data_IF_794849514182
#
_entry.id   IF_794849514182
#
_cell.length_a   1.000
_cell.length_b   1.000
_cell.length_c   1.000
_cell.angle_alpha   90.00
_cell.angle_beta   90.00
_cell.angle_gamma   90.00
#
_symmetry.space_group_name_H-M   'P 1'
#
loop_
_entity.id
_entity.type
_entity.pdbx_description
1 polymer ?
#
# COMPACT_ATOMS: atom_id res chain seq x y z
N UNK A 1 -2.57 27.77 7.02
CA UNK A 1 -2.19 26.67 7.81
C UNK A 1 -0.19 26.21 7.42
N UNK A 2 -0.09 26.23 8.74
CA UNK A 2 1.48 26.44 8.63
C UNK A 2 1.74 24.90 8.51
N UNK A 3 2.81 25.13 7.89
CA UNK A 3 3.32 23.18 7.35
C UNK A 3 3.94 22.94 9.15
N UNK A 4 3.70 21.44 9.46
CA UNK A 4 3.53 21.22 10.64
C UNK A 4 4.94 21.10 11.33
N UNK A 5 6.03 21.80 11.18
CA UNK A 5 7.29 21.60 11.54
C UNK A 5 7.33 23.40 12.15
N UNK A 6 7.77 22.89 13.64
CA UNK A 6 8.69 24.75 14.25
C UNK A 6 9.07 25.25 13.40
N UNK A 7 9.17 26.17 13.84
CA UNK A 7 9.61 27.00 12.78
C UNK A 7 10.05 28.28 14.09
N UNK A 8 11.52 27.55 14.78
CA UNK A 8 11.97 28.69 15.19
C UNK A 8 12.86 29.67 15.05
N UNK A 9 12.46 30.92 16.05
CA UNK A 9 13.42 32.36 15.45
C UNK A 9 14.94 31.12 16.05
N UNK A 10 16.26 32.04 14.95
CA UNK A 10 17.45 31.42 15.54
C UNK A 10 17.58 31.54 16.77
N UNK A 11 18.46 30.46 17.25
CA UNK A 11 18.81 30.45 19.06
C UNK A 11 19.83 31.26 19.34
N UNK A 12 19.33 31.81 20.59
CA UNK A 12 20.27 33.08 21.55
C UNK A 12 20.52 32.41 22.34
N UNK A 13 22.44 32.33 22.52
CA UNK A 13 23.23 32.01 23.41
C UNK A 13 23.93 32.86 24.36
N UNK A 14 23.62 33.29 25.63
CA UNK A 14 24.25 34.00 27.00
C UNK A 14 25.41 33.18 27.67
N UNK A 15 26.56 33.67 26.99
CA UNK A 15 27.17 32.80 28.21
C UNK A 15 28.02 33.87 29.56
N UNK A 16 27.42 33.40 30.37
CA UNK A 16 27.83 34.75 31.85
C UNK A 16 29.25 33.86 31.98
N UNK A 17 30.03 35.09 32.01
CA UNK A 17 31.29 34.98 32.86
C UNK A 17 30.91 35.51 34.64
N UNK A 18 31.00 35.28 35.36
CA UNK A 18 31.37 35.97 37.29
C UNK A 18 32.68 36.72 37.27
N UNK A 19 32.76 38.21 36.66
CA UNK A 19 33.36 38.99 36.87
C UNK A 19 32.67 39.80 38.08
N UNK A 20 33.32 39.63 39.67
CA UNK A 20 32.86 39.97 40.92
C UNK A 20 31.46 40.02 41.56
N UNK A 21 31.05 40.40 42.19
CA UNK A 21 29.73 40.05 43.17
C UNK A 21 28.36 39.58 42.37
N UNK A 22 28.39 40.57 41.10
CA UNK A 22 27.06 40.22 40.57
C UNK A 22 26.63 38.43 40.73
N UNK A 23 25.45 37.76 40.71
CA UNK A 23 25.20 36.45 40.80
C UNK A 23 24.26 36.90 39.57
N UNK A 24 25.04 35.89 38.36
CA UNK A 24 24.42 35.53 37.00
C UNK A 24 22.73 34.81 37.48
N UNK A 25 22.66 34.14 38.37
CA UNK A 25 21.50 33.06 38.69
C UNK A 25 20.07 34.71 38.59
N UNK A 26 20.33 35.30 39.31
CA UNK A 26 19.55 36.71 39.55
C UNK A 26 19.44 37.44 38.29
N UNK A 27 20.21 37.74 37.92
CA UNK A 27 20.72 38.10 36.10
C UNK A 27 19.74 38.00 35.15
N UNK A 28 20.33 36.03 34.78
CA UNK A 28 18.94 35.15 33.98
C UNK A 28 17.85 35.20 34.49
N UNK A 29 16.91 34.88 35.84
CA UNK A 29 15.96 34.95 36.23
C UNK A 29 15.19 36.29 35.55
N UNK A 30 15.68 37.88 36.09
CA UNK A 30 14.90 38.58 35.52
C UNK A 30 15.19 38.75 33.83
N UNK A 31 16.13 38.63 33.02
CA UNK A 31 16.14 37.99 31.85
C UNK A 31 15.21 37.67 31.37
N UNK A 32 14.67 36.05 32.09
CA UNK A 32 13.73 35.37 31.72
C UNK A 32 12.20 35.83 31.75
N UNK A 33 11.91 36.48 32.89
CA UNK A 33 10.51 37.17 33.56
C UNK A 33 10.53 38.00 32.04
N UNK A 34 11.33 39.38 31.80
CA UNK A 34 11.14 40.43 31.38
C UNK A 34 10.82 40.04 29.76
N UNK A 35 11.56 38.57 29.55
CA UNK A 35 11.53 38.28 28.16
C UNK A 35 10.45 37.19 27.85
N UNK A 36 9.47 36.96 28.67
CA UNK A 36 8.63 35.40 28.44
C UNK A 36 8.29 35.59 27.03
N UNK A 37 7.40 36.38 26.74
CA UNK A 37 6.68 36.23 25.82
C UNK A 37 7.51 35.89 24.36
N UNK A 38 8.79 36.12 23.83
CA UNK A 38 9.77 35.64 22.93
C UNK A 38 10.00 34.14 22.55
N UNK A 39 10.20 33.74 23.92
CA UNK A 39 10.86 32.65 23.85
C UNK A 39 9.81 31.11 24.94
N UNK A 40 8.43 31.75 25.62
CA UNK A 40 8.20 30.41 26.26
C UNK A 40 7.31 30.20 25.27
N UNK A 41 7.14 29.14 24.91
CA UNK A 41 6.45 27.71 24.48
C UNK A 41 5.35 27.57 24.74
N UNK A 42 4.24 26.91 24.43
CA UNK A 42 2.52 26.87 23.99
C UNK A 42 2.53 25.27 24.63
N UNK A 43 1.80 24.88 26.15
CA UNK A 43 1.80 23.78 26.55
C UNK A 43 0.46 22.65 24.85
N UNK A 44 1.50 21.82 24.43
CA UNK A 44 0.41 21.00 23.88
C UNK A 44 -0.56 19.80 25.14
N UNK A 45 -1.86 20.44 25.03
CA UNK A 45 -3.14 19.58 26.07
C UNK A 45 -2.80 18.33 25.80
N UNK A 46 -2.76 17.66 24.92
CA UNK A 46 -2.94 16.29 23.56
C UNK A 46 -1.35 15.33 23.67
N UNK A 47 -0.37 16.46 24.14
CA UNK A 47 0.87 15.61 24.03
C UNK A 47 1.94 16.27 25.13
N UNK A 48 2.59 15.69 25.94
CA UNK A 48 3.51 15.89 26.97
C UNK A 48 5.00 16.85 26.12
N UNK A 49 4.45 17.71 25.29
CA UNK A 49 5.61 18.72 25.01
C UNK A 49 4.92 20.12 24.65
N UNK A 50 6.10 21.35 24.99
CA UNK A 50 5.73 22.36 24.12
C UNK A 50 5.90 22.86 22.80
N UNK A 51 5.46 23.59 22.14
CA UNK A 51 5.24 24.03 20.75
C UNK A 51 5.78 25.19 21.26
N UNK A 52 7.08 25.81 20.25
CA UNK A 52 7.91 26.63 20.34
C UNK A 52 7.74 27.34 18.68
N UNK A 53 6.70 26.97 18.20
CA UNK A 53 7.01 28.16 16.88
C UNK A 53 6.79 29.58 16.92
N UNK A 54 7.86 29.90 16.14
CA UNK A 54 8.02 31.28 16.39
C UNK A 54 8.31 31.82 17.76
N UNK A 55 9.01 30.61 18.39
CA UNK A 55 9.71 31.04 19.37
C UNK A 55 10.99 31.67 19.76
N UNK A 56 12.14 32.12 20.13
CA UNK A 56 13.23 32.63 20.15
C UNK A 56 14.20 31.33 21.53
N UNK A 57 14.68 30.12 20.85
CA UNK A 57 15.30 29.39 21.93
C UNK A 57 16.37 30.56 22.89
N UNK A 58 16.30 30.90 24.38
CA UNK A 58 17.05 31.75 24.69
C UNK A 58 17.99 30.33 25.89
N UNK A 59 18.90 30.86 25.53
CA UNK A 59 19.82 29.55 26.18
C UNK A 59 20.81 29.70 27.45
N UNK A 60 21.20 29.32 28.64
CA UNK A 60 22.31 30.57 29.36
C UNK A 60 23.34 29.14 29.59
N UNK A 61 24.28 29.34 30.26
CA UNK A 61 25.24 28.87 30.61
C UNK A 61 26.41 30.02 31.48
N UNK A 62 27.23 29.41 31.70
CA UNK A 62 28.33 29.85 32.41
C UNK A 62 29.88 29.56 32.02
N UNK A 63 30.69 30.64 31.61
CA UNK A 63 31.86 30.40 31.43
C UNK A 63 32.74 29.01 32.20
N UNK A 64 32.24 29.13 33.67
CA UNK A 64 33.21 28.02 34.47
C UNK A 64 32.66 26.68 34.45
N UNK A 65 31.23 26.53 33.93
CA UNK A 65 30.54 25.29 33.50
C UNK A 65 31.32 24.72 32.06
N UNK A 66 31.21 25.54 31.29
CA UNK A 66 31.82 25.46 29.70
C UNK A 66 33.43 25.12 30.09
N UNK A 67 34.00 25.39 30.88
CA UNK A 67 35.59 25.00 31.14
C UNK A 67 35.61 23.66 31.41
N UNK A 68 35.07 23.24 32.56
CA UNK A 68 34.59 22.27 33.58
C UNK A 68 34.09 20.80 32.66
N UNK A 69 32.92 21.01 31.86
CA UNK A 69 32.35 20.30 31.08
C UNK A 69 32.63 19.97 29.70
N UNK A 70 33.52 21.33 29.03
CA UNK A 70 33.33 21.79 27.75
C UNK A 70 31.85 21.89 26.75
N UNK A 71 32.03 22.06 25.36
CA UNK A 71 30.68 22.61 24.88
C UNK A 71 29.59 21.57 24.36
N UNK A 72 30.04 20.11 25.10
CA UNK A 72 29.54 18.79 24.66
C UNK A 72 28.79 18.63 26.35
N UNK A 73 29.10 19.27 27.31
CA UNK A 73 28.67 19.25 28.72
C UNK A 73 27.18 19.44 28.98
N UNK A 74 26.40 18.89 29.75
CA UNK A 74 25.04 19.10 30.38
C UNK A 74 25.03 19.69 31.07
N UNK A 75 25.32 21.58 30.72
CA UNK A 75 25.51 22.60 31.03
C UNK A 75 24.57 23.85 30.77
N UNK A 76 24.13 23.50 29.52
CA UNK A 76 23.12 24.73 28.93
C UNK A 76 21.59 24.52 29.51
N UNK A 77 21.17 25.71 30.24
CA UNK A 77 19.70 25.79 30.83
C UNK A 77 18.70 26.83 29.01
N UNK A 78 17.88 25.76 28.84
CA UNK A 78 16.97 26.85 28.13
C UNK A 78 15.87 27.67 28.71
N UNK A 79 16.11 28.67 28.38
CA UNK A 79 14.62 29.49 29.51
C UNK A 79 13.07 28.57 29.04
N UNK A 80 12.13 28.62 30.12
CA UNK A 80 11.14 28.04 30.08
C UNK A 80 11.25 26.11 29.98
N UNK A 81 12.40 25.60 30.67
CA UNK A 81 12.80 24.37 31.14
C UNK A 81 13.28 24.12 31.57
N UNK A 82 12.84 23.33 32.55
CA UNK A 82 13.62 22.72 33.70
C UNK A 82 15.15 21.59 33.83
N UNK A 83 16.07 21.84 34.58
CA UNK A 83 17.60 21.11 34.49
C UNK A 83 18.39 21.77 33.39
N UNK A 84 19.46 21.37 33.87
CA UNK A 84 20.86 21.48 32.35
C UNK A 84 20.56 20.56 31.38
N UNK A 85 21.14 20.98 29.65
CA UNK A 85 21.21 20.11 28.83
C UNK A 85 21.95 20.22 28.40
N UNK A 86 21.87 19.12 26.69
CA UNK A 86 23.20 19.26 26.02
C UNK A 86 22.94 21.00 24.80
N UNK A 87 24.04 21.39 24.32
CA UNK A 87 23.60 22.32 23.38
C UNK A 87 22.31 22.26 22.53
N UNK A 88 22.50 21.37 22.02
CA UNK A 88 21.43 20.47 20.59
C UNK A 88 20.28 20.47 21.53
N UNK A 89 20.26 19.91 22.83
CA UNK A 89 18.38 19.37 22.98
C UNK A 89 17.65 20.60 23.58
N UNK A 90 18.65 22.13 24.09
CA UNK A 90 18.65 22.71 24.50
C UNK A 90 17.79 23.79 23.44
N UNK A 91 18.77 23.96 22.10
CA UNK A 91 18.03 24.45 20.89
C UNK A 91 16.71 23.86 20.02
N UNK A 92 16.73 22.32 20.50
CA UNK A 92 15.61 21.05 19.70
C UNK A 92 14.68 21.04 20.80
N UNK A 93 13.82 20.21 20.49
CA UNK A 93 12.71 20.12 21.22
C UNK A 93 12.29 18.32 21.14
N UNK A 94 13.40 17.85 22.07
CA UNK A 94 13.45 16.42 22.40
C UNK A 94 12.47 14.94 22.88
N UNK A 95 11.23 16.35 23.46
CA UNK A 95 10.23 15.70 23.70
C UNK A 95 9.17 15.75 22.64
N UNK A 96 9.33 16.57 21.74
CA UNK A 96 8.42 16.70 20.68
C UNK A 96 8.82 15.67 19.98
N UNK A 97 10.30 15.47 19.56
CA UNK A 97 10.75 14.40 18.49
C UNK A 97 10.65 13.07 19.19
N UNK A 98 10.84 12.93 20.65
CA UNK A 98 10.40 11.70 20.77
C UNK A 98 8.83 10.66 20.76
N UNK A 99 8.01 12.26 20.15
CA UNK A 99 6.54 11.54 20.58
C UNK A 99 6.59 11.23 19.25
N UNK A 100 6.94 12.47 18.50
CA UNK A 100 6.88 11.86 16.57
C UNK A 100 7.62 10.73 16.45
N UNK A 101 8.41 10.59 16.89
CA UNK A 101 9.19 9.07 16.58
C UNK A 101 8.25 8.25 17.09
N UNK A 102 7.56 8.01 17.94
CA UNK A 102 6.58 7.01 18.52
C UNK A 102 5.58 6.88 17.93
N UNK A 103 4.67 8.11 17.49
CA UNK A 103 3.47 8.66 16.24
C UNK A 103 4.33 7.49 15.25
N UNK A 104 5.29 7.85 14.50
CA UNK A 104 5.47 7.32 13.37
C UNK A 104 6.09 5.73 13.13
N UNK A 105 6.09 5.24 14.57
CA UNK A 105 6.61 3.67 14.81
C UNK A 105 4.95 3.01 14.67
N UNK A 106 4.58 3.77 15.06
CA UNK A 106 3.10 3.30 15.35
C UNK A 106 2.54 3.74 14.34
N UNK A 107 2.51 4.31 12.43
CA UNK A 107 1.94 4.07 12.02
C UNK A 107 2.49 3.02 11.03
N UNK A 108 3.64 3.00 11.50
CA UNK A 108 4.23 1.85 10.14
C UNK A 108 4.54 0.57 11.06
N UNK A 109 4.07 0.35 11.90
CA UNK A 109 3.32 -0.89 12.73
C UNK A 109 2.09 -1.21 12.15
N UNK A 110 1.04 -0.72 12.11
CA UNK A 110 -0.25 -0.90 11.27
C UNK A 110 -0.15 -1.00 10.06
N UNK A 111 0.90 -0.29 9.45
CA UNK A 111 0.72 -0.43 7.70
C UNK A 111 1.86 -1.77 7.46
N UNK A 112 2.52 -2.13 8.17
CA UNK A 112 3.04 -3.72 8.18
C UNK A 112 1.94 -4.52 8.26
N UNK A 113 1.50 -4.49 9.35
CA UNK A 113 -0.19 -5.04 9.63
C UNK A 113 -0.86 -5.79 8.91
N UNK A 114 -1.38 -4.28 8.17
CA UNK A 114 -2.48 -4.56 7.10
C UNK A 114 -1.75 -5.15 5.92
N UNK A 115 -0.68 -5.08 5.29
CA UNK A 115 -0.54 -5.52 3.93
C UNK A 115 0.18 -6.87 4.75
N UNK A 116 0.10 -6.97 5.86
CA UNK A 116 0.47 -8.84 5.91
C UNK A 116 -0.90 -9.42 5.88
N UNK A 117 -1.94 -8.84 6.44
CA UNK A 117 -3.50 -9.55 6.18
C UNK A 117 -3.81 -9.27 5.00
N UNK A 118 -3.31 -8.22 4.42
CA UNK A 118 -3.83 -8.32 2.94
C UNK A 118 -3.21 -9.68 1.93
N UNK A 119 -2.23 -9.53 2.50
CA UNK A 119 -0.88 -10.86 1.61
C UNK A 119 -1.79 -12.17 2.10
N UNK A 120 -2.25 -12.59 3.46
CA UNK A 120 -2.83 -13.70 3.89
C UNK A 120 -4.07 -13.58 3.13
N UNK A 121 -5.03 -12.63 3.16
CA UNK A 121 -6.37 -12.74 2.78
C UNK A 121 -6.16 -13.18 0.66
N UNK A 122 -5.26 -12.34 0.00
CA UNK A 122 -5.05 -12.63 -1.01
C UNK A 122 -4.36 -14.58 -1.52
N UNK A 123 -3.43 -14.68 -0.76
CA UNK A 123 -3.40 -16.20 -0.54
C UNK A 123 -4.73 -16.98 -0.43
N UNK A 124 -5.41 -16.72 0.70
CA UNK A 124 -6.75 -17.63 0.56
C UNK A 124 -7.50 -17.82 -0.24
N UNK A 125 -7.61 -16.40 -1.07
CA UNK A 125 -8.57 -16.29 -2.03
C UNK A 125 -8.39 -16.86 -3.19
N UNK A 126 -6.55 -16.76 -3.56
CA UNK A 126 -6.09 -17.65 -4.12
C UNK A 126 -6.48 -18.98 -4.36
N UNK A 127 -6.17 -19.38 -2.76
CA UNK A 127 -6.28 -20.86 -2.66
C UNK A 127 -7.87 -21.35 -2.77
N UNK A 128 -8.38 -20.40 -2.39
CA UNK A 128 -9.98 -20.99 -2.67
C UNK A 128 -10.56 -21.08 -4.44
N UNK A 129 -9.49 -19.76 -4.63
CA UNK A 129 -10.11 -20.01 -6.17
C UNK A 129 -9.48 -21.28 -6.88
N UNK A 130 -8.62 -21.51 -6.75
CA UNK A 130 -7.88 -23.07 -7.18
C UNK A 130 -8.15 -24.15 -6.55
N UNK A 131 -8.99 -24.35 -5.56
CA UNK A 131 -9.75 -25.45 -5.23
C UNK A 131 -11.37 -25.35 -5.89
N UNK A 132 -11.89 -24.34 -6.05
CA UNK A 132 -12.68 -24.16 -6.98
C UNK A 132 -12.33 -24.18 -8.93
N UNK A 133 -11.06 -24.66 -9.03
CA UNK A 133 -10.91 -24.88 -10.35
C UNK A 133 -11.60 -26.24 -11.21
N UNK A 134 -12.61 -25.78 -12.13
CA UNK A 134 -13.08 -27.19 -12.51
C UNK A 134 -12.36 -28.17 -13.26
N UNK A 135 -12.76 -29.03 -13.46
CA UNK A 135 -11.82 -30.49 -13.96
C UNK A 135 -13.05 -30.74 -15.56
N UNK A 136 -12.13 -31.11 -16.39
CA UNK A 136 -12.56 -31.95 -17.67
C UNK A 136 -13.36 -32.84 -17.32
N UNK A 137 -14.45 -33.04 -17.83
CA UNK A 137 -15.79 -34.29 -17.24
C UNK A 137 -15.35 -35.11 -18.49
N UNK A 138 -14.72 -34.83 -19.16
CA UNK A 138 -14.27 -35.95 -20.08
C UNK A 138 -12.36 -36.75 -19.82
N UNK A 139 -11.30 -36.00 -19.62
CA UNK A 139 -10.44 -36.36 -19.01
C UNK A 139 -9.67 -36.05 -17.85
N UNK A 140 -10.63 -35.77 -16.63
CA UNK A 140 -10.30 -35.51 -15.65
C UNK A 140 -9.33 -34.74 -15.08
N UNK A 141 -8.59 -33.98 -16.26
CA UNK A 141 -7.01 -32.54 -16.21
C UNK A 141 -8.28 -31.33 -15.42
N UNK A 142 -7.55 -30.87 -14.58
CA UNK A 142 -7.96 -29.40 -14.38
C UNK A 142 -7.93 -28.28 -15.21
N UNK A 143 -8.30 -27.20 -15.61
CA UNK A 143 -8.43 -26.36 -16.64
C UNK A 143 -7.34 -25.67 -16.48
N UNK A 144 -6.89 -25.66 -16.93
CA UNK A 144 -5.46 -24.10 -17.36
C UNK A 144 -6.05 -22.74 -16.55
N UNK A 145 -5.38 -21.81 -16.77
CA UNK A 145 -5.36 -20.54 -15.96
C UNK A 145 -6.33 -19.68 -16.61
N UNK A 146 -6.09 -20.06 -18.38
CA UNK A 146 -6.46 -18.81 -19.48
C UNK A 146 -8.24 -19.98 -19.80
N UNK A 147 -8.04 -20.87 -19.88
CA UNK A 147 -9.77 -21.69 -20.34
C UNK A 147 -10.64 -21.50 -19.01
N UNK A 148 -10.17 -21.57 -17.52
CA UNK A 148 -11.01 -21.27 -16.43
C UNK A 148 -11.65 -19.99 -16.09
N UNK A 149 -10.44 -18.65 -16.81
CA UNK A 149 -10.77 -17.27 -16.69
C UNK A 149 -12.39 -17.23 -17.85
N UNK A 150 -11.95 -17.87 -18.84
CA UNK A 150 -12.75 -18.14 -20.31
C UNK A 150 -14.31 -18.72 -19.68
N UNK A 151 -14.18 -19.19 -18.79
CA UNK A 151 -15.89 -20.29 -18.30
C UNK A 151 -15.76 -19.36 -17.21
N UNK A 152 -15.23 -18.51 -16.81
CA UNK A 152 -16.08 -17.73 -15.81
C UNK A 152 -16.17 -15.76 -16.08
N UNK A 153 -15.73 -15.53 -17.11
CA UNK A 153 -16.71 -14.37 -17.75
C UNK A 153 -17.59 -13.93 -17.90
N UNK A 154 -18.51 -13.17 -17.24
CA UNK A 154 -20.15 -13.06 -17.64
C UNK A 154 -19.88 -12.12 -18.61
N UNK A 155 -19.62 -12.61 -19.81
CA UNK A 155 -19.57 -12.02 -21.19
C UNK A 155 -21.08 -11.45 -22.03
N UNK A 156 -22.27 -10.57 -21.93
CA UNK A 156 -23.30 -10.82 -22.49
C UNK A 156 -22.84 -10.78 -24.01
N UNK A 157 -21.87 -10.40 -24.79
CA UNK A 157 -21.46 -10.28 -25.80
C UNK A 157 -20.30 -11.43 -26.25
N UNK A 158 -19.57 -11.88 -25.66
CA UNK A 158 -18.90 -13.65 -25.74
C UNK A 158 -19.84 -14.41 -26.13
N UNK A 159 -19.66 -15.02 -27.22
CA UNK A 159 -20.35 -16.30 -27.82
C UNK A 159 -20.50 -17.27 -27.01
N UNK A 160 -21.32 -18.10 -26.31
CA UNK A 160 -21.81 -19.05 -24.73
C UNK A 160 -20.75 -19.81 -25.36
N UNK A 161 -19.25 -20.62 -24.72
CA UNK A 161 -18.53 -21.87 -25.13
C UNK A 161 -19.10 -22.75 -25.21
N UNK A 162 -19.52 -23.52 -26.68
CA UNK A 162 -20.55 -24.46 -26.90
C UNK A 162 -20.11 -25.97 -25.77
N UNK A 163 -18.92 -26.10 -25.32
CA UNK A 163 -18.27 -26.85 -24.76
C UNK A 163 -18.08 -26.23 -23.26
N UNK A 164 -18.26 -26.09 -22.44
CA UNK A 164 -18.17 -24.92 -21.00
C UNK A 164 -17.56 -25.95 -19.89
N UNK A 165 -17.55 -27.24 -20.21
CA UNK A 165 -17.23 -28.62 -19.22
C UNK A 165 -15.97 -29.29 -19.67
N UNK A 166 -15.49 -29.18 -20.39
CA UNK A 166 -14.23 -30.08 -21.59
C UNK A 166 -12.86 -28.89 -21.59
N UNK A 167 -12.19 -29.25 -21.90
CA UNK A 167 -10.79 -28.95 -21.60
C UNK A 167 -10.20 -28.65 -23.05
N UNK A 168 -9.19 -27.60 -23.80
CA UNK A 168 -8.83 -27.25 -24.81
C UNK A 168 -9.14 -28.43 -25.73
N UNK A 169 -8.05 -29.08 -25.52
CA UNK A 169 -7.61 -30.12 -26.28
C UNK A 169 -9.08 -31.83 -26.63
N UNK A 170 -9.91 -31.71 -25.22
CA UNK A 170 -11.23 -32.36 -25.75
C UNK A 170 -12.26 -31.88 -26.47
N UNK A 171 -12.10 -30.14 -26.22
CA UNK A 171 -13.19 -29.42 -27.00
C UNK A 171 -12.93 -29.56 -28.16
N UNK A 172 -11.60 -29.34 -28.87
CA UNK A 172 -11.13 -29.63 -30.48
C UNK A 172 -11.76 -30.97 -30.96
N UNK A 173 -11.50 -32.21 -30.15
CA UNK A 173 -11.93 -33.21 -30.33
C UNK A 173 -13.33 -33.60 -30.58
N UNK A 174 -14.38 -32.62 -29.77
CA UNK A 174 -15.51 -32.20 -29.99
C UNK A 174 -16.24 -32.42 -31.13
N UNK A 175 -16.00 -30.97 -31.18
CA UNK A 175 -16.20 -30.06 -32.05
C UNK A 175 -15.65 -30.61 -33.91
N UNK A 176 -14.06 -31.30 -33.94
CA UNK A 176 -13.65 -32.26 -35.00
C UNK A 176 -15.11 -33.27 -35.28
N UNK A 177 -15.50 -34.06 -34.03
CA UNK A 177 -15.76 -34.92 -34.17
C UNK A 177 -17.38 -34.59 -34.93
N UNK A 178 -18.34 -33.04 -34.20
CA UNK A 178 -19.27 -32.70 -34.97
C UNK A 178 -19.16 -32.30 -36.04
N UNK A 179 -18.11 -31.66 -36.84
CA UNK A 179 -17.94 -31.45 -38.76
C UNK A 179 -17.65 -32.90 -38.65
N UNK A 180 -16.88 -34.00 -38.38
CA UNK A 180 -16.95 -35.18 -39.02
C UNK A 180 -18.51 -36.21 -39.34
N UNK A 181 -19.63 -35.77 -38.23
CA UNK A 181 -20.47 -36.17 -38.49
C UNK A 181 -21.92 -35.81 -38.87
N UNK A 182 -21.72 -34.07 -39.42
CA UNK A 182 -22.55 -33.05 -40.14
C UNK A 182 -21.68 -33.61 -41.66
N UNK A 183 -20.83 -33.88 -41.57
CA UNK A 183 -20.08 -34.02 -42.98
C UNK A 183 -21.13 -35.50 -43.74
N UNK A 184 -21.00 -36.36 -42.82
CA UNK A 184 -21.85 -37.84 -43.21
C UNK A 184 -22.89 -37.70 -43.56
N UNK A 185 -24.18 -36.73 -42.33
CA UNK A 185 -25.53 -36.55 -42.71
C UNK A 185 -25.11 -35.88 -43.97
N UNK A 186 -24.42 -34.65 -44.26
CA UNK A 186 -24.76 -34.13 -45.78
C UNK A 186 -24.72 -35.10 -46.77
N UNK A 187 -23.66 -36.27 -46.36
CA UNK A 187 -23.10 -37.28 -47.64
C UNK A 187 -24.46 -37.93 -48.09
N UNK A 188 -24.57 -38.52 -46.94
CA UNK A 188 -26.06 -39.32 -46.65
C UNK A 188 -27.29 -38.49 -47.63
N UNK A 189 -27.87 -37.84 -47.26
CA UNK A 189 -28.59 -36.50 -47.49
C UNK A 189 -28.46 -36.54 -48.99
N UNK A 190 -27.23 -36.35 -49.28
CA UNK A 190 -26.70 -36.40 -50.90
C UNK A 190 -26.84 -36.95 -51.89
N UNK A 191 -26.33 -38.35 -51.14
CA UNK A 191 -26.91 -39.64 -52.13
C UNK A 191 -28.12 -39.93 -52.07
N UNK A 192 -29.24 -39.64 -50.87
CA UNK A 192 -30.85 -39.77 -51.68
C UNK A 192 -31.12 -38.75 -52.44
N UNK A 193 -30.76 -37.51 -52.42
CA UNK A 193 -31.09 -36.82 -53.46
C UNK A 193 -30.24 -37.54 -55.12
N UNK A 194 -29.15 -38.06 -55.42
CA UNK A 194 -28.95 -38.45 -56.70
C UNK A 194 -29.28 -39.82 -57.11
N UNK A 195 -30.16 -40.93 -55.96
CA UNK A 195 -30.53 -41.79 -56.10
C UNK A 195 -32.85 -41.78 -56.51
N UNK A 196 -32.64 -40.19 -56.06
CA UNK A 196 -33.96 -39.51 -56.33
C UNK A 196 -33.69 -38.96 -57.68
N UNK A 197 -32.58 -38.46 -58.65
CA UNK A 197 -32.67 -38.17 -59.67
C UNK A 197 -32.32 -38.76 -61.14
N UNK A 198 -31.97 -40.34 -60.86
CA UNK A 198 -31.78 -41.23 -61.80
C UNK A 198 -33.34 -41.37 -62.30
N UNK A 199 -33.74 -41.04 -62.96
CA UNK A 199 -34.84 -41.45 -64.01
C UNK A 199 -34.70 -42.45 -64.67
N UNK A 200 -35.02 -43.69 -64.65
CA UNK A 200 -34.99 -44.91 -65.20
C UNK A 200 -35.15 -44.50 -67.25
N UNK A 201 -34.00 -44.37 -67.82
CA UNK A 201 -34.09 -44.36 -68.99
C UNK A 201 -35.17 -45.64 -69.99
N UNK A 202 -36.28 -44.89 -70.56
CA UNK A 202 -37.17 -45.63 -70.88
C UNK A 202 -36.87 -46.07 -72.89
N UNK A 203 -36.49 -47.44 -72.31
CA UNK A 203 -36.09 -48.37 -73.52
C UNK A 203 -37.36 -49.66 -73.97
N UNK A 204 -37.61 -49.50 -75.31
CA UNK A 204 -38.56 -49.80 -76.02
C UNK A 204 -38.47 -51.47 -76.40
N UNK A 205 -39.57 -52.16 -75.50
CA UNK A 205 -40.14 -53.26 -76.56
C UNK A 205 -41.44 -53.33 -76.70
N UNK A 206 -42.84 -53.37 -77.41
CA UNK A 206 -43.05 -54.05 -78.56
C UNK A 206 -43.54 -55.33 -78.42
N UNK A 207 -44.84 -55.62 -78.90
CA UNK A 207 -45.31 -56.81 -79.22
C UNK A 207 -47.26 -57.07 -79.62
N UNK A 208 -47.73 -56.70 -80.70
CA UNK A 208 -48.26 -57.39 -81.37
C UNK A 208 -49.49 -58.16 -80.66
N UNK A 209 -51.06 -57.26 -80.76
CA UNK A 209 -51.83 -58.45 -82.28
C UNK A 209 -52.75 -57.31 -82.91
#
# INVERSE_FOLDING_TARGET
PGSGLENPYPPVLFVFNQLGARNPERTTARLAALTRHLWAGDKDYEADFHHYDKKIPVITTTLADLRAHGPHGRVFGRLGRSGPQTLFDAIGNPRRDAANARHWAQHRAREREARERERQEAEQRAAEREAQRPACARCGTKFTEERWKATQAPDWNTLSDTHPTLCARCKSRAAAAELLAQKVRDQIEGQDQDLGERKPGRWFTRWRT
#
